data_IF_290953571673
#
_entry.id   IF_290953571673
#
_cell.length_a   1.000
_cell.length_b   1.000
_cell.length_c   1.000
_cell.angle_alpha   90.00
_cell.angle_beta   90.00
_cell.angle_gamma   90.00
#
_symmetry.space_group_name_H-M   'P 1'
#
loop_
_entity.id
_entity.type
_entity.pdbx_description
1 polymer ?
#
# COMPACT_ATOMS: atom_id res chain seq x y z
N UNK A 1 -14.82 -2.61 -3.16
CA UNK A 1 -13.34 -2.34 -1.81
C UNK A 1 -12.19 -2.88 -1.87
N UNK A 2 -12.30 -4.39 -2.60
CA UNK A 2 -10.93 -5.22 -2.52
C UNK A 2 -10.25 -4.61 -4.00
N UNK A 3 -10.96 -4.17 -4.84
CA UNK A 3 -9.74 -3.93 -5.66
C UNK A 3 -8.33 -2.98 -5.66
N UNK A 4 -8.60 -2.08 -4.37
CA UNK A 4 -7.90 -0.79 -4.72
C UNK A 4 -6.86 -0.96 -4.04
N UNK A 5 -7.29 -1.94 -3.10
CA UNK A 5 -6.08 -2.74 -1.84
C UNK A 5 -4.97 -2.83 -2.82
N UNK A 6 -5.77 -4.27 -2.62
CA UNK A 6 -4.83 -5.73 -4.39
C UNK A 6 -4.06 -4.71 -5.15
N UNK A 7 -4.86 -3.65 -6.21
CA UNK A 7 -4.08 -2.82 -6.87
C UNK A 7 -2.74 -2.16 -6.28
N UNK A 8 -2.87 -1.55 -4.86
CA UNK A 8 -1.57 -0.90 -4.47
C UNK A 8 -0.24 -1.90 -4.08
N UNK A 9 -1.50 -3.64 -3.44
CA UNK A 9 -0.10 -4.57 -3.23
C UNK A 9 0.58 -4.98 -4.56
N UNK A 10 -0.35 -4.85 -5.72
CA UNK A 10 0.38 -5.42 -6.96
C UNK A 10 1.33 -4.41 -7.16
N UNK A 11 1.04 -2.85 -7.08
CA UNK A 11 2.65 -2.08 -7.24
C UNK A 11 3.18 -1.92 -6.41
N UNK A 12 2.87 -1.94 -5.36
CA UNK A 12 4.31 -2.45 -4.50
C UNK A 12 5.10 -3.71 -4.77
N UNK A 13 4.31 -4.78 -4.67
CA UNK A 13 5.19 -6.07 -5.20
C UNK A 13 6.25 -5.89 -6.91
N UNK A 14 5.68 -4.81 -7.84
CA UNK A 14 6.21 -4.87 -9.46
C UNK A 14 7.03 -3.74 -8.78
N UNK A 15 7.33 -2.78 -8.05
CA UNK A 15 8.55 -1.82 -7.43
C UNK A 15 9.46 -2.75 -6.93
N UNK A 16 9.24 -3.60 -6.01
CA UNK A 16 9.99 -4.30 -5.37
C UNK A 16 10.80 -5.09 -6.03
N UNK A 17 10.32 -5.68 -7.03
CA UNK A 17 10.85 -6.93 -8.31
C UNK A 17 11.85 -6.08 -9.23
N UNK A 18 11.34 -5.08 -9.13
CA UNK A 18 12.43 -3.77 -10.03
C UNK A 18 13.26 -3.60 -9.03
N UNK A 19 12.92 -3.22 -7.98
CA UNK A 19 14.41 -2.76 -7.33
C UNK A 19 15.51 -4.34 -7.23
N UNK A 20 14.88 -5.48 -6.94
CA UNK A 20 15.75 -6.39 -7.14
C UNK A 20 16.71 -7.05 -8.47
N UNK A 21 16.23 -7.19 -9.56
CA UNK A 21 16.17 -6.81 -11.02
C UNK A 21 17.31 -5.53 -11.13
N UNK A 22 16.87 -4.66 -10.73
CA UNK A 22 18.36 -3.28 -11.02
C UNK A 22 19.73 -3.74 -10.47
N UNK A 23 19.18 -4.10 -8.91
CA UNK A 23 20.39 -4.36 -7.61
C UNK A 23 21.15 -5.29 -8.48
N UNK A 24 20.63 -6.44 -8.97
CA UNK A 24 21.52 -7.56 -9.19
C UNK A 24 22.25 -7.24 -10.57
N UNK A 25 21.95 -6.47 -11.33
CA UNK A 25 22.66 -6.54 -12.64
C UNK A 25 24.25 -5.70 -12.32
N UNK A 26 24.56 -5.76 -11.76
CA UNK A 26 25.86 -5.02 -11.28
C UNK A 26 26.24 -3.25 -11.46
N UNK A 27 24.81 -2.97 -12.31
CA UNK A 27 24.53 -1.53 -12.98
C UNK A 27 24.61 -0.29 -12.31
N UNK A 28 24.86 -0.62 -10.70
CA UNK A 28 24.64 0.83 -9.87
C UNK A 28 25.85 1.46 -10.05
N UNK A 29 26.68 1.26 -10.78
CA UNK A 29 27.99 2.58 -11.56
C UNK A 29 26.95 3.59 -12.21
N UNK A 30 25.99 2.95 -12.84
CA UNK A 30 25.09 4.15 -13.61
C UNK A 30 23.97 5.14 -12.74
N UNK A 31 24.56 6.13 -13.09
CA UNK A 31 23.55 7.51 -12.38
C UNK A 31 22.05 6.97 -12.80
N UNK A 32 21.23 6.70 -13.66
CA UNK A 32 20.25 6.75 -14.19
C UNK A 32 19.54 5.21 -13.54
N UNK A 33 20.08 4.17 -13.34
CA UNK A 33 20.07 2.86 -12.74
C UNK A 33 19.85 3.26 -11.08
N UNK A 34 20.58 4.11 -10.71
CA UNK A 34 20.58 4.17 -9.27
C UNK A 34 19.45 5.44 -8.82
N UNK A 35 18.98 6.55 -10.09
CA UNK A 35 17.69 7.11 -9.88
C UNK A 35 16.61 6.11 -10.22
N UNK A 36 16.22 5.29 -11.01
CA UNK A 36 15.64 4.61 -11.48
C UNK A 36 15.52 3.39 -9.73
N UNK A 37 15.92 2.92 -9.21
CA UNK A 37 16.15 1.99 -7.95
C UNK A 37 15.20 3.00 -7.13
N UNK A 38 15.77 4.22 -7.07
CA UNK A 38 14.94 4.99 -5.55
C UNK A 38 13.68 5.29 -5.91
N UNK A 39 13.47 5.77 -7.63
CA UNK A 39 12.34 5.53 -7.39
C UNK A 39 11.10 4.60 -7.11
N UNK A 40 11.30 3.52 -7.82
CA UNK A 40 11.26 2.10 -7.65
C UNK A 40 10.69 1.84 -5.61
N UNK A 41 12.01 2.27 -5.01
CA UNK A 41 11.52 2.53 -4.15
C UNK A 41 10.64 3.48 -3.08
N UNK A 42 10.61 4.39 -3.80
CA UNK A 42 9.41 5.71 -3.33
C UNK A 42 7.87 5.56 -3.63
N UNK A 43 7.64 4.42 -4.84
CA UNK A 43 6.33 3.96 -4.92
C UNK A 43 6.54 3.03 -4.71
N UNK A 44 7.06 2.22 -4.21
CA UNK A 44 6.82 0.71 -3.03
C UNK A 44 6.49 1.32 -1.76
N UNK A 45 6.79 2.35 -1.65
CA UNK A 45 6.84 3.04 -0.06
C UNK A 45 5.59 3.46 0.06
N UNK A 46 4.87 4.48 -0.49
CA UNK A 46 3.91 5.24 -0.90
C UNK A 46 3.07 4.50 -1.21
N UNK A 47 3.04 3.43 -2.08
CA UNK A 47 1.67 2.29 -1.91
C UNK A 47 1.41 1.37 -0.51
N UNK A 48 2.71 1.26 -0.15
CA UNK A 48 2.52 0.86 1.48
C UNK A 48 1.33 1.83 2.42
N UNK A 49 1.96 2.89 2.33
CA UNK A 49 1.35 4.40 2.94
C UNK A 49 -0.15 4.32 2.89
N UNK A 50 -0.36 4.19 1.40
CA UNK A 50 -1.91 4.60 1.34
C UNK A 50 -2.61 2.96 1.03
N UNK A 51 -2.20 1.61 1.32
CA UNK A 51 -2.63 0.75 2.10
C UNK A 51 -2.90 0.91 3.52
N UNK A 52 -2.08 1.28 4.28
CA UNK A 52 -2.24 1.48 5.41
C UNK A 52 -3.47 2.49 6.07
N UNK A 53 -3.29 3.58 5.22
CA UNK A 53 -4.08 4.60 5.40
C UNK A 53 -5.61 4.22 4.82
N UNK A 54 -5.74 3.44 3.78
CA UNK A 54 -7.24 2.60 3.34
C UNK A 54 -7.43 1.67 4.39
N UNK A 55 -6.99 0.64 5.21
CA UNK A 55 -7.23 0.27 5.98
C UNK A 55 -7.54 0.47 7.21
N UNK A 56 -6.88 1.53 7.78
CA UNK A 56 -7.34 2.27 9.15
C UNK A 56 -8.61 3.13 8.95
N UNK A 57 -9.12 3.68 7.90
CA UNK A 57 -10.43 4.29 7.56
C UNK A 57 -11.39 3.58 7.00
N UNK A 58 -10.94 2.32 6.57
CA UNK A 58 -11.84 1.17 6.79
C UNK A 58 -12.22 0.70 7.99
N UNK A 59 -11.49 0.24 8.97
CA UNK A 59 -11.68 0.44 10.52
C UNK A 59 -12.53 0.91 10.59
N UNK A 60 -12.20 2.05 11.11
CA UNK A 60 -12.71 3.22 11.54
C UNK A 60 -14.42 3.45 11.06
N UNK A 61 -15.04 3.26 9.83
CA UNK A 61 -15.85 2.62 9.32
C UNK A 61 -16.48 1.79 9.60
N UNK A 62 -15.69 0.56 10.14
CA UNK A 62 -16.30 -0.30 10.51
C UNK A 62 -16.67 -0.09 11.87
N UNK A 63 -15.82 -0.01 12.81
CA UNK A 63 -16.05 0.29 14.40
C UNK A 63 -17.51 1.69 14.37
N UNK A 64 -17.57 2.70 13.59
CA UNK A 64 -19.08 3.47 13.54
C UNK A 64 -19.92 2.48 13.45
N UNK A 65 -20.11 1.76 12.42
CA UNK A 65 -20.94 0.92 11.93
C UNK A 65 -21.50 0.03 13.12
N UNK A 66 -20.56 -0.61 13.68
CA UNK A 66 -20.96 -1.68 15.29
C UNK A 66 -21.76 -0.56 15.91
N UNK A 67 -20.81 0.71 16.37
CA UNK A 67 -21.44 1.78 17.77
C UNK A 67 -23.12 1.67 16.96
N UNK A 68 -23.20 2.29 15.85
CA UNK A 68 -24.80 2.23 14.88
C UNK A 68 -25.51 1.31 15.18
N UNK A 69 -25.21 0.21 15.28
CA UNK A 69 -26.05 -1.20 15.48
C UNK A 69 -26.43 -1.09 16.96
N UNK A 70 -25.30 -0.80 17.52
CA UNK A 70 -25.76 -1.47 18.97
C UNK A 70 -27.05 -0.24 19.49
N UNK A 71 -26.52 1.01 18.92
CA UNK A 71 -27.76 2.13 19.73
C UNK A 71 -28.88 2.18 19.01
N UNK A 72 -29.34 0.99 17.48
CA UNK A 72 -30.23 1.11 17.49
C UNK A 72 -31.36 -0.33 18.19
N UNK A 73 -30.89 -0.84 18.55
CA UNK A 73 -31.41 -1.54 19.69
C UNK A 73 -31.14 -1.40 21.01
N UNK A 74 -32.20 -0.23 21.38
CA UNK A 74 -32.52 -0.15 22.94
C UNK A 74 -33.60 -1.43 23.00
N UNK A 75 -33.24 -1.91 24.58
CA UNK A 75 -33.97 -3.35 24.83
C UNK A 75 -35.28 -2.83 25.01
N UNK A 76 -36.41 -4.22 24.34
CA UNK A 76 -37.52 -4.56 24.37
C UNK A 76 -37.94 -5.45 23.88
#
# INVERSE_FOLDING_TARGET
MNNKIKELEYIADEAELAMLALSSMLLMDYAGIAVLQRKMHEISQKAHQLIAQETHQHRDAVDKAELEVKEYHPSV
#
